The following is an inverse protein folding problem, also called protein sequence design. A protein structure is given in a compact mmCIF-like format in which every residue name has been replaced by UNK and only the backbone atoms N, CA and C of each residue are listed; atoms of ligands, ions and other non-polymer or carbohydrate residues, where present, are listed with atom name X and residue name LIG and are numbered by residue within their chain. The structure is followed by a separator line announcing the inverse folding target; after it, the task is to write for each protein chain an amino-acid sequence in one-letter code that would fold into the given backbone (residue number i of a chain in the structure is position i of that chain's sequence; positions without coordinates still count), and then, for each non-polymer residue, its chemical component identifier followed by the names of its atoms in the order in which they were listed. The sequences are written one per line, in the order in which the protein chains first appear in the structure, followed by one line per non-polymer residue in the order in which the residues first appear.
data_IF_522824330722
#
_entry.id   IF_522824330722
#
_cell.length_a   1.000
_cell.length_b   1.000
_cell.length_c   1.000
_cell.angle_alpha   90.00
_cell.angle_beta   90.00
_cell.angle_gamma   90.00
#
_symmetry.space_group_name_H-M   'P 1'
#
loop_
_entity.id
_entity.type
_entity.pdbx_description
1 polymer ?
#
# COMPACT_ATOMS: atom_id res chain seq x y z
N UNK A 1 40.84 33.47 -50.51
CA UNK A 1 40.24 32.07 -50.66
C UNK A 1 40.48 32.02 -48.81
N UNK A 2 38.78 31.27 -48.35
CA UNK A 2 39.01 30.84 -47.08
C UNK A 2 39.31 31.52 -45.42
N UNK A 3 38.88 32.23 -45.11
CA UNK A 3 38.62 32.36 -43.58
C UNK A 3 38.23 32.93 -42.90
N UNK A 4 37.45 32.41 -41.73
CA UNK A 4 36.23 32.79 -40.45
C UNK A 4 34.65 32.25 -41.09
N UNK A 5 34.54 31.17 -41.41
CA UNK A 5 33.33 30.39 -41.60
C UNK A 5 33.19 29.48 -40.31
N UNK A 6 34.58 28.98 -39.90
CA UNK A 6 34.60 27.83 -38.69
C UNK A 6 34.42 28.26 -37.39
N UNK A 7 34.83 29.70 -37.20
CA UNK A 7 34.82 30.13 -35.46
C UNK A 7 33.29 30.72 -35.40
N UNK A 8 32.27 31.24 -36.26
CA UNK A 8 31.27 31.37 -35.89
C UNK A 8 30.18 30.12 -35.79
N UNK A 9 30.47 28.77 -36.83
CA UNK A 9 29.89 27.15 -36.42
C UNK A 9 29.94 27.10 -35.10
N UNK A 10 31.29 27.46 -34.11
CA UNK A 10 31.54 26.36 -32.89
C UNK A 10 30.90 27.43 -32.20
N UNK A 11 30.41 28.63 -32.10
CA UNK A 11 30.05 29.78 -31.08
C UNK A 11 28.63 29.65 -30.86
N UNK A 12 27.48 29.31 -31.82
CA UNK A 12 26.49 28.82 -32.36
C UNK A 12 26.46 27.66 -31.53
N UNK A 13 27.19 26.41 -31.42
CA UNK A 13 26.90 24.92 -31.19
C UNK A 13 27.21 24.97 -29.27
N UNK A 14 27.88 26.01 -29.29
CA UNK A 14 28.03 25.94 -27.80
C UNK A 14 26.79 26.90 -26.92
N UNK A 15 26.18 27.81 -27.28
CA UNK A 15 25.12 28.35 -27.36
C UNK A 15 24.03 27.60 -26.89
N UNK A 16 23.61 26.72 -28.33
CA UNK A 16 22.50 25.66 -28.26
C UNK A 16 22.92 24.92 -26.89
N UNK A 17 24.00 24.29 -26.34
CA UNK A 17 24.10 23.11 -25.84
C UNK A 17 23.80 23.88 -24.00
N UNK A 18 23.82 25.63 -23.83
CA UNK A 18 23.83 26.16 -22.89
C UNK A 18 22.06 26.08 -22.52
N UNK A 19 21.07 25.89 -23.62
CA UNK A 19 20.26 26.31 -23.48
C UNK A 19 19.02 24.70 -23.28
N UNK A 20 19.93 24.04 -23.49
CA UNK A 20 19.59 22.50 -22.84
C UNK A 20 20.10 22.77 -21.09
N UNK A 21 18.86 23.83 -20.43
CA UNK A 21 18.83 23.19 -18.63
C UNK A 21 18.54 21.37 -18.73
N UNK A 22 19.51 20.40 -18.31
CA UNK A 22 18.92 19.48 -18.30
C UNK A 22 17.74 19.48 -16.75
N UNK A 23 16.65 19.89 -16.99
CA UNK A 23 15.42 19.47 -16.04
C UNK A 23 16.10 18.38 -15.16
N UNK A 24 16.86 18.47 -14.35
CA UNK A 24 17.05 17.52 -13.44
C UNK A 24 16.02 17.79 -12.68
N UNK A 25 14.50 16.71 -13.27
CA UNK A 25 13.65 15.92 -12.26
C UNK A 25 14.26 16.00 -11.18
N UNK A 26 13.84 16.91 -10.26
CA UNK A 26 13.88 16.65 -9.00
C UNK A 26 13.03 15.44 -7.98
N UNK A 27 13.86 14.59 -8.32
CA UNK A 27 13.43 13.02 -7.71
C UNK A 27 12.03 13.44 -6.21
N UNK A 28 11.13 13.75 -6.31
CA UNK A 28 10.34 14.41 -5.25
C UNK A 28 10.24 13.29 -4.26
N UNK A 29 10.26 13.29 -3.05
CA UNK A 29 10.69 12.52 -1.64
C UNK A 29 9.10 12.71 -1.27
N UNK A 30 8.59 11.20 -1.78
CA UNK A 30 7.32 10.82 -1.03
C UNK A 30 7.08 10.95 0.37
N UNK A 31 8.51 10.03 1.09
CA UNK A 31 8.76 10.02 2.79
C UNK A 31 7.94 11.45 3.17
N UNK A 32 8.66 12.89 2.37
CA UNK A 32 8.86 14.06 3.44
C UNK A 32 7.30 15.14 2.47
N UNK A 33 7.31 14.46 1.37
CA UNK A 33 6.11 15.36 0.34
C UNK A 33 4.62 15.00 0.56
N UNK A 34 4.82 14.04 0.77
CA UNK A 34 3.52 13.03 0.43
C UNK A 34 2.80 12.54 1.65
N UNK A 35 3.42 11.63 2.35
CA UNK A 35 2.39 10.63 3.01
C UNK A 35 2.44 11.15 4.24
N UNK A 36 2.80 12.39 4.64
CA UNK A 36 2.82 13.27 6.48
C UNK A 36 1.37 13.98 5.91
N UNK A 37 0.81 14.48 4.74
CA UNK A 37 -0.30 14.91 4.25
C UNK A 37 -1.52 14.31 4.09
N UNK A 38 -1.35 12.74 3.02
CA UNK A 38 -1.91 11.67 3.39
C UNK A 38 -2.36 11.24 4.74
N UNK A 39 -1.17 11.38 5.68
CA UNK A 39 -1.79 10.66 7.31
C UNK A 39 -2.33 11.67 8.00
N UNK A 40 -2.13 13.16 7.33
CA UNK A 40 -3.06 14.22 7.99
C UNK A 40 -4.65 14.02 7.70
N UNK A 41 -4.56 13.64 6.52
CA UNK A 41 -6.08 13.32 6.01
C UNK A 41 -6.65 12.74 6.32
N UNK A 42 -6.41 11.79 6.76
CA UNK A 42 -6.79 10.22 7.37
C UNK A 42 -6.97 10.48 8.51
N UNK A 43 -6.02 11.11 9.63
CA UNK A 43 -6.49 11.84 10.69
C UNK A 43 -7.63 12.77 10.64
N UNK A 44 -8.06 13.81 10.01
CA UNK A 44 -9.32 13.97 9.95
C UNK A 44 -10.73 13.18 9.36
N UNK A 45 -10.44 12.34 8.46
CA UNK A 45 -11.38 11.24 8.12
C UNK A 45 -12.15 10.33 9.73
N UNK A 46 -10.66 10.28 10.21
CA UNK A 46 -11.48 9.55 11.55
C UNK A 46 -12.27 10.16 12.30
N UNK A 47 -11.83 11.70 12.55
CA UNK A 47 -12.55 12.94 13.28
C UNK A 47 -14.15 13.51 12.32
N UNK A 48 -14.12 12.84 11.18
CA UNK A 48 -15.74 12.82 10.65
C UNK A 48 -15.68 14.06 9.65
N UNK A 49 -14.31 15.02 9.69
CA UNK A 49 -13.71 16.11 8.80
C UNK A 49 -14.04 16.08 7.43
N UNK A 50 -14.44 15.64 6.46
CA UNK A 50 -14.26 14.97 5.36
C UNK A 50 -13.77 16.11 4.27
N UNK A 51 -14.14 17.24 4.74
CA UNK A 51 -13.71 18.82 3.62
C UNK A 51 -12.37 19.16 4.05
N UNK A 52 -12.12 19.29 5.39
CA UNK A 52 -10.70 19.62 5.69
C UNK A 52 -9.90 18.39 5.09
N UNK A 53 -10.10 16.91 5.32
CA UNK A 53 -9.61 15.85 4.64
C UNK A 53 -9.35 16.27 3.27
N UNK A 54 -10.52 16.25 2.69
CA UNK A 54 -10.03 16.47 1.15
C UNK A 54 -9.28 17.98 0.32
N UNK A 55 -9.06 19.01 1.45
CA UNK A 55 -7.87 19.86 0.81
C UNK A 55 -6.66 19.23 1.01
N UNK A 56 -6.20 18.28 2.46
CA UNK A 56 -4.95 17.41 2.63
C UNK A 56 -4.91 16.63 1.79
N UNK A 57 -5.84 15.88 1.16
CA UNK A 57 -5.39 15.38 -0.13
C UNK A 57 -5.31 16.35 -1.60
N UNK A 58 -5.74 17.04 -2.12
CA UNK A 58 -5.52 18.31 -2.92
C UNK A 58 -4.21 18.50 -2.71
N UNK A 59 -3.51 18.85 -1.60
CA UNK A 59 -2.37 19.53 -1.43
C UNK A 59 -1.04 18.09 -1.56
N UNK A 60 -1.44 17.25 -0.16
CA UNK A 60 -0.92 15.83 -1.40
C UNK A 60 -0.95 15.79 -2.79
N UNK A 61 -1.21 15.78 -3.45
CA UNK A 61 -1.51 15.58 -4.80
C UNK A 61 -1.14 16.18 -5.71
N UNK A 62 -1.12 17.43 -5.30
CA UNK A 62 -0.21 19.09 -6.06
C UNK A 62 1.11 18.34 -5.85
N UNK A 63 1.75 18.09 -4.29
CA UNK A 63 3.12 17.41 -4.19
C UNK A 63 3.97 16.68 -5.08
N UNK A 64 3.49 15.67 -5.64
CA UNK A 64 3.46 14.27 -6.29
C UNK A 64 3.19 14.55 -7.61
N UNK A 65 3.89 13.50 -8.44
CA UNK A 65 3.94 13.70 -10.10
C UNK A 65 2.54 12.43 -10.27
N UNK A 66 2.75 11.39 -9.27
CA UNK A 66 1.37 10.36 -9.37
C UNK A 66 1.12 9.78 -7.97
N UNK A 67 -0.06 10.33 -7.40
CA UNK A 67 -0.60 10.05 -6.17
C UNK A 67 -0.94 8.43 -6.65
N UNK A 68 -1.53 7.49 -5.26
CA UNK A 68 -1.56 5.85 -4.71
C UNK A 68 -3.15 6.16 -5.44
N UNK A 69 -3.64 5.11 -5.70
CA UNK A 69 -4.81 4.46 -6.19
C UNK A 69 -5.86 4.28 -5.19
N UNK A 70 -5.27 3.94 -3.59
CA UNK A 70 -6.06 4.00 -2.10
C UNK A 70 -6.19 5.66 -2.10
N UNK A 71 -5.39 6.43 -2.02
CA UNK A 71 -5.68 7.69 -1.42
C UNK A 71 -6.53 8.64 -2.73
N UNK A 72 -6.72 8.41 -3.95
CA UNK A 72 -7.40 8.94 -4.97
C UNK A 72 -8.85 8.02 -4.25
N UNK A 73 -8.93 7.27 -4.02
CA UNK A 73 -9.97 6.44 -3.40
C UNK A 73 -10.80 7.33 -2.29
N UNK A 74 -10.13 7.35 -1.06
CA UNK A 74 -10.39 7.70 0.10
C UNK A 74 -10.92 9.42 0.08
N UNK A 75 -9.66 10.04 -0.89
CA UNK A 75 -10.45 11.42 -1.39
C UNK A 75 -11.68 12.03 -2.19
N UNK A 76 -12.07 10.60 -2.92
CA UNK A 76 -13.81 10.55 -3.81
C UNK A 76 -14.49 10.39 -2.62
N UNK A 77 -14.23 9.76 -1.46
CA UNK A 77 -15.17 9.44 -0.76
C UNK A 77 -15.27 10.66 0.19
N UNK A 78 -14.27 11.59 0.49
CA UNK A 78 -14.82 12.61 1.48
C UNK A 78 -15.46 13.51 0.22
N UNK A 79 -14.66 13.78 -0.81
CA UNK A 79 -15.39 14.49 -1.72
C UNK A 79 -17.09 14.48 -1.31
N UNK A 80 -17.30 13.14 -1.81
CA UNK A 80 -18.85 12.58 -2.03
C UNK A 80 -19.66 12.79 -0.23
N UNK A 81 -18.78 12.65 0.64
CA UNK A 81 -19.52 13.10 1.98
C UNK A 81 -19.82 14.40 2.00
N UNK A 82 -18.74 15.40 1.24
CA UNK A 82 -18.90 17.04 1.04
C UNK A 82 -19.74 17.60 0.54
N UNK A 83 -20.82 16.54 -0.58
CA UNK A 83 -21.05 16.92 -1.52
C UNK A 83 -20.52 17.87 -2.83
N UNK A 84 -19.20 17.56 -2.64
CA UNK A 84 -18.44 17.86 -3.67
C UNK A 84 -18.40 17.02 -4.78
N UNK A 85 -19.36 16.56 -5.98
CA UNK A 85 -19.61 16.40 -7.05
C UNK A 85 -18.67 16.58 -7.96
N UNK A 86 -18.25 17.81 -8.03
CA UNK A 86 -17.50 17.79 -9.34
C UNK A 86 -15.77 16.99 -8.79
N UNK A 87 -15.60 17.36 -7.50
CA UNK A 87 -14.16 16.79 -7.08
C UNK A 87 -14.76 14.95 -7.12
N UNK A 88 -15.59 14.64 -6.32
CA UNK A 88 -15.50 13.56 -6.59
C UNK A 88 -15.42 12.84 -7.85
N UNK A 89 -15.91 13.40 -9.00
CA UNK A 89 -15.93 12.53 -10.71
C UNK A 89 -14.46 12.99 -10.97
N UNK A 90 -14.08 13.76 -10.71
CA UNK A 90 -12.55 14.17 -10.84
C UNK A 90 -11.50 13.16 -10.22
N UNK A 91 -11.56 12.52 -9.24
CA UNK A 91 -10.86 11.48 -8.25
C UNK A 91 -11.78 10.18 -8.96
N UNK A 92 -12.68 9.91 -9.31
CA UNK A 92 -12.99 8.58 -9.84
C UNK A 92 -12.55 8.98 -11.24
N UNK A 93 -12.62 9.28 -12.19
CA UNK A 93 -11.51 9.49 -13.23
C UNK A 93 -10.06 9.11 -13.08
N UNK A 94 -9.51 9.52 -12.10
CA UNK A 94 -8.08 9.16 -11.88
C UNK A 94 -8.06 7.94 -11.27
N UNK A 95 -8.74 7.16 -10.96
CA UNK A 95 -9.12 5.39 -10.43
C UNK A 95 -9.16 4.99 -11.74
N UNK A 96 -10.04 5.36 -12.49
CA UNK A 96 -10.37 4.50 -13.98
C UNK A 96 -8.66 4.60 -14.83
N UNK A 97 -8.19 5.85 -14.88
CA UNK A 97 -6.75 6.01 -15.53
C UNK A 97 -5.43 5.28 -14.86
N UNK A 98 -5.53 4.79 -13.30
CA UNK A 98 -5.24 4.10 -12.87
C UNK A 98 -5.64 2.49 -13.05
N UNK A 99 -6.24 2.06 -13.59
CA UNK A 99 -6.91 0.55 -14.16
C UNK A 99 -7.76 -0.08 -13.05
N UNK A 100 -8.67 0.72 -12.11
CA UNK A 100 -9.39 0.36 -10.81
C UNK A 100 -10.63 0.17 -11.66
N UNK A 101 -11.49 -0.72 -11.62
CA UNK A 101 -12.43 -1.26 -12.62
C UNK A 101 -13.78 -0.60 -12.13
N UNK A 102 -14.41 -0.11 -13.02
CA UNK A 102 -15.62 0.26 -12.98
C UNK A 102 -16.99 -0.19 -11.92
N UNK A 103 -16.98 -2.16 -11.93
CA UNK A 103 -17.35 -2.48 -11.24
C UNK A 103 -17.21 -2.96 -9.78
N UNK A 104 -15.84 -2.46 -9.64
CA UNK A 104 -15.39 -1.69 -8.02
C UNK A 104 -16.01 -1.02 -7.69
N UNK A 105 -16.04 -0.03 -8.18
CA UNK A 105 -16.28 1.59 -7.74
C UNK A 105 -18.39 1.23 -7.97
N UNK A 106 -19.01 0.90 -8.24
CA UNK A 106 -20.06 0.46 -8.23
C UNK A 106 -20.63 -0.41 -7.26
N UNK A 107 -19.67 -0.86 -6.67
CA UNK A 107 -19.99 -1.81 -5.44
C UNK A 107 -19.97 -1.11 -3.96
N UNK A 108 -19.62 0.76 -3.84
CA UNK A 108 -19.07 1.13 -3.25
C UNK A 108 -20.59 1.87 -2.52
N UNK A 109 -20.95 1.81 -1.55
CA UNK A 109 -22.63 2.43 -0.99
C UNK A 109 -22.03 3.76 -1.02
N UNK A 110 -21.45 4.60 -0.63
CA UNK A 110 -20.98 5.48 -0.90
C UNK A 110 -21.60 6.32 -1.80
N UNK A 111 -21.01 5.91 -3.19
CA UNK A 111 -21.58 6.28 -4.64
C UNK A 111 -22.73 6.04 -5.06
N UNK A 112 -23.82 5.43 -4.44
CA UNK A 112 -24.69 5.10 -5.06
C UNK A 112 -25.79 6.14 -4.82
N UNK A 113 -25.78 7.07 -3.97
CA UNK A 113 -26.67 8.47 -4.22
C UNK A 113 -26.25 9.15 -5.68
N UNK A 114 -25.20 9.14 -6.30
CA UNK A 114 -24.73 9.53 -7.80
C UNK A 114 -25.53 8.95 -8.56
N UNK A 115 -25.89 7.44 -8.57
CA UNK A 115 -25.93 6.60 -10.30
C UNK A 115 -27.09 6.82 -10.89
N UNK A 116 -28.28 8.08 -10.17
CA UNK A 116 -29.16 8.16 -11.11
C UNK A 116 -28.96 9.67 -11.52
N UNK A 117 -27.91 10.37 -11.24
CA UNK A 117 -26.98 11.46 -12.12
C UNK A 117 -26.73 11.80 -13.30
N UNK A 118 -27.11 12.47 -13.91
CA UNK A 118 -26.60 13.13 -15.46
C UNK A 118 -25.01 12.79 -15.20
N UNK A 119 -24.12 13.27 -14.26
CA UNK A 119 -23.25 12.92 -14.62
C UNK A 119 -22.33 11.77 -14.30
N UNK A 120 -23.38 10.69 -13.50
CA UNK A 120 -22.82 9.09 -13.16
C UNK A 120 -22.84 8.71 -14.63
N UNK A 121 -24.09 8.80 -15.45
CA UNK A 121 -24.48 8.21 -16.69
C UNK A 121 -23.26 8.88 -18.09
N UNK A 122 -22.28 9.92 -17.66
CA UNK A 122 -21.28 10.31 -18.26
C UNK A 122 -20.66 9.51 -18.09
N UNK A 123 -20.06 9.28 -16.99
CA UNK A 123 -19.07 8.97 -16.41
C UNK A 123 -18.94 7.35 -16.89
N UNK A 124 -19.53 6.70 -16.50
CA UNK A 124 -19.59 5.36 -16.73
C UNK A 124 -19.77 5.24 -18.55
N UNK A 125 -20.23 6.38 -19.40
CA UNK A 125 -20.03 6.27 -20.42
C UNK A 125 -18.95 6.61 -21.62
N UNK A 126 -18.61 7.58 -20.38
CA UNK A 126 -16.61 7.69 -20.48
C UNK A 126 -15.28 6.94 -19.91
N UNK A 127 -16.00 5.87 -18.93
CA UNK A 127 -15.30 4.59 -18.82
C UNK A 127 -13.99 4.27 -19.48
N UNK A 128 -15.02 3.58 -20.65
CA UNK A 128 -14.30 2.74 -21.45
C UNK A 128 -12.84 3.29 -21.91
N UNK A 129 -13.01 4.77 -22.15
CA UNK A 129 -12.05 5.70 -22.96
C UNK A 129 -10.84 5.66 -22.01
N UNK A 130 -11.20 5.95 -20.61
CA UNK A 130 -10.41 6.05 -19.73
C UNK A 130 -9.78 4.67 -19.73
N UNK A 131 -10.22 3.58 -19.56
CA UNK A 131 -9.21 2.19 -19.11
C UNK A 131 -8.75 2.25 -20.50
N UNK A 132 -8.85 2.30 -22.00
CA UNK A 132 -8.04 2.45 -23.07
C UNK A 132 -6.64 3.57 -22.38
N UNK A 133 -7.15 4.55 -22.22
CA UNK A 133 -6.00 5.78 -21.49
C UNK A 133 -5.07 4.72 -20.60
N UNK A 134 -5.57 4.26 -19.51
CA UNK A 134 -4.67 3.15 -18.81
C UNK A 134 -4.14 1.77 -19.15
N UNK A 135 -4.56 1.44 -20.77
CA UNK A 135 -3.26 0.56 -20.79
C UNK A 135 -2.33 0.81 -21.85
N UNK A 136 -2.56 2.22 -22.15
CA UNK A 136 -1.70 2.46 -23.17
C UNK A 136 -0.45 3.24 -22.15
N UNK A 137 -1.07 3.43 -21.44
CA UNK A 137 0.28 4.32 -20.16
C UNK A 137 1.42 3.05 -19.62
N UNK A 138 0.19 2.11 -19.46
CA UNK A 138 0.87 1.42 -18.26
C UNK A 138 1.55 0.13 -19.27
N UNK A 139 2.53 -0.61 -18.61
CA UNK A 139 2.99 -1.64 -19.17
C UNK A 139 2.82 -3.09 -19.57
N UNK A 140 1.78 -3.19 -19.85
CA UNK A 140 0.62 -4.43 -19.86
C UNK A 140 1.97 -5.56 -19.88
N UNK A 141 2.55 -6.46 -20.57
CA UNK A 141 3.63 -6.89 -21.06
C UNK A 141 4.22 -7.46 -19.30
N UNK A 142 4.98 -6.12 -19.03
CA UNK A 142 5.61 -6.35 -17.71
C UNK A 142 4.58 -6.61 -16.70
N UNK A 143 3.97 -6.42 -16.88
CA UNK A 143 2.77 -6.74 -15.56
C UNK A 143 2.42 -8.28 -15.93
N UNK A 144 2.29 -8.54 -17.18
CA UNK A 144 1.40 -10.12 -17.52
C UNK A 144 3.12 -11.23 -17.03
N UNK A 145 4.35 -10.64 -17.67
CA UNK A 145 5.41 -11.44 -17.00
C UNK A 145 6.06 -11.69 -15.31
N UNK A 146 5.47 -10.04 -14.95
CA UNK A 146 5.14 -10.06 -12.91
C UNK A 146 4.49 -10.72 -12.52
N UNK A 147 2.93 -10.82 -12.99
CA UNK A 147 2.06 -11.95 -12.68
C UNK A 147 2.44 -13.18 -12.96
N UNK A 148 2.97 -13.53 -13.76
CA UNK A 148 3.83 -14.82 -14.72
C UNK A 148 4.64 -15.63 -13.31
N UNK A 149 5.40 -14.92 -11.85
CA UNK A 149 5.90 -15.03 -11.33
C UNK A 149 5.48 -15.67 -10.08
N UNK A 150 3.90 -15.41 -9.81
CA UNK A 150 3.18 -15.28 -8.85
C UNK A 150 2.16 -17.31 -9.28
N UNK A 151 1.94 -17.16 -10.37
CA UNK A 151 1.81 -18.79 -10.79
C UNK A 151 2.76 -19.78 -11.25
N UNK A 152 3.88 -19.15 -11.13
CA UNK A 152 5.13 -20.28 -11.36
C UNK A 152 5.31 -20.65 -9.79
N UNK A 153 5.18 -19.99 -8.88
CA UNK A 153 5.44 -19.85 -7.56
C UNK A 153 3.92 -21.20 -7.04
N UNK A 154 3.10 -20.50 -7.28
CA UNK A 154 1.56 -21.60 -6.41
C UNK A 154 1.03 -22.83 -7.36
N UNK A 155 2.15 -22.84 -8.65
CA UNK A 155 1.87 -24.41 -9.42
C UNK A 155 2.30 -25.38 -8.38
N UNK A 156 3.65 -25.42 -7.90
CA UNK A 156 4.35 -26.81 -7.87
C UNK A 156 3.58 -26.50 -5.95
N UNK A 157 3.53 -24.89 -5.18
CA UNK A 157 3.38 -25.16 -3.92
C UNK A 157 2.54 -25.78 -3.29
N UNK A 158 1.21 -25.64 -4.38
CA UNK A 158 -0.07 -26.11 -4.39
C UNK A 158 -0.50 -27.29 -5.09
N UNK A 159 0.46 -27.93 -5.63
CA UNK A 159 0.22 -29.19 -6.58
C UNK A 159 0.25 -30.62 -5.34
N UNK A 160 -0.17 -31.79 -5.77
CA UNK A 160 -0.42 -32.98 -4.56
C UNK A 160 1.09 -33.25 -4.12
N UNK A 161 1.08 -33.19 -2.70
CA UNK A 161 2.90 -33.68 -2.18
C UNK A 161 3.59 -31.85 -1.63
N UNK A 162 3.17 -31.29 -2.99
CA UNK A 162 3.52 -29.67 -2.43
C UNK A 162 5.27 -29.12 -2.06
N UNK A 163 5.12 -28.70 -1.07
CA UNK A 163 6.72 -28.71 -0.37
C UNK A 163 7.43 -29.98 0.13
N UNK A 164 6.82 -30.77 0.26
CA UNK A 164 6.99 -32.11 0.30
C UNK A 164 7.85 -33.01 -0.70
N UNK A 165 7.12 -33.18 -2.19
CA UNK A 165 7.53 -33.27 -3.05
C UNK A 165 8.66 -32.24 -3.67
N UNK A 166 8.04 -31.32 -3.88
CA UNK A 166 8.78 -29.87 -4.62
C UNK A 166 9.62 -29.21 -3.99
N UNK A 167 10.35 -29.52 -3.36
CA UNK A 167 11.23 -28.50 -2.62
C UNK A 167 12.25 -28.35 -3.36
N UNK A 168 12.83 -29.08 -4.49
CA UNK A 168 14.25 -28.50 -4.71
C UNK A 168 13.53 -27.55 -5.81
N UNK A 169 12.68 -28.21 -6.39
CA UNK A 169 11.94 -27.56 -8.19
C UNK A 169 11.48 -26.04 -7.68
N UNK A 170 10.77 -25.84 -5.94
CA UNK A 170 10.59 -24.65 -5.41
C UNK A 170 11.49 -23.83 -5.46
N UNK A 171 12.60 -24.53 -4.84
CA UNK A 171 14.24 -23.33 -4.79
C UNK A 171 14.32 -23.20 -6.00
N UNK A 172 14.61 -24.02 -6.90
CA UNK A 172 14.87 -23.42 -8.60
C UNK A 172 14.10 -22.25 -9.03
N UNK A 173 12.55 -21.87 -8.91
CA UNK A 173 11.58 -21.11 -9.06
C UNK A 173 12.09 -20.39 -8.39
N UNK A 174 12.44 -20.02 -7.15
CA UNK A 174 12.38 -19.17 -5.91
C UNK A 174 13.62 -18.20 -6.38
N UNK A 175 14.73 -19.02 -6.83
CA UNK A 175 15.73 -18.19 -7.38
C UNK A 175 15.44 -17.81 -8.84
N UNK A 176 15.26 -18.23 -9.31
CA UNK A 176 15.23 -17.64 -10.90
C UNK A 176 13.66 -16.38 -10.62
N UNK A 177 12.96 -16.66 -10.01
CA UNK A 177 12.33 -15.81 -9.92
C UNK A 177 12.52 -13.89 -9.25
N UNK A 178 13.63 -14.43 -8.47
CA UNK A 178 14.69 -13.13 -8.00
C UNK A 178 15.06 -13.21 -9.16
N UNK A 179 15.98 -13.40 -9.95
CA UNK A 179 16.58 -13.15 -11.32
C UNK A 179 15.87 -12.40 -11.84
N UNK A 180 14.84 -12.86 -12.50
CA UNK A 180 13.17 -11.77 -12.88
C UNK A 180 13.40 -10.54 -12.65
N UNK A 181 12.46 -10.35 -11.09
CA UNK A 181 12.46 -9.54 -10.66
C UNK A 181 13.27 -8.36 -10.53
N UNK A 182 14.50 -8.56 -10.08
CA UNK A 182 16.01 -7.40 -10.25
C UNK A 182 16.32 -7.09 -11.73
N UNK A 183 15.92 -8.13 -12.97
CA UNK A 183 16.37 -7.35 -14.08
C UNK A 183 15.60 -6.73 -14.67
N UNK A 184 14.05 -6.74 -14.35
CA UNK A 184 12.95 -5.68 -14.51
C UNK A 184 13.17 -4.52 -13.98
N UNK A 185 13.17 -5.07 -12.63
CA UNK A 185 13.82 -3.08 -11.69
C UNK A 185 14.85 -2.52 -12.21
N UNK A 186 16.07 -3.07 -12.64
CA UNK A 186 17.40 -2.71 -13.08
C UNK A 186 16.55 -2.28 -14.56
N UNK A 187 15.93 -2.58 -15.43
CA UNK A 187 15.21 -2.04 -16.43
C UNK A 187 14.52 -1.17 -16.62
N UNK A 188 13.27 -1.00 -16.17
CA UNK A 188 12.17 -0.69 -15.75
C UNK A 188 11.73 0.48 -13.95
N UNK A 189 12.48 0.59 -13.30
CA UNK A 189 12.22 0.92 -11.95
C UNK A 189 11.60 -0.22 -11.01
N UNK A 190 11.33 -0.17 -10.02
CA UNK A 190 10.29 -0.66 -9.21
C UNK A 190 8.94 -0.42 -10.04
N UNK A 191 8.61 -1.68 -9.99
CA UNK A 191 7.02 -2.01 -10.99
C UNK A 191 5.96 -1.13 -9.84
N UNK A 192 5.51 -0.25 -9.61
CA UNK A 192 4.63 0.37 -8.95
C UNK A 192 3.32 0.93 -9.60
N UNK A 193 2.41 1.48 -9.25
CA UNK A 193 1.21 1.81 -10.47
C UNK A 193 1.46 2.24 -11.18
N UNK A 194 2.47 3.44 -11.48
CA UNK A 194 2.92 3.97 -12.39
C UNK A 194 3.38 3.35 -13.39
N UNK A 195 3.63 2.46 -13.52
CA UNK A 195 4.53 0.89 -14.38
C UNK A 195 3.25 0.24 -14.60
N UNK A 196 2.72 -0.64 -13.98
CA UNK A 196 1.82 -1.77 -14.22
C UNK A 196 0.12 -1.47 -13.48
N UNK A 197 0.15 -0.51 -12.82
CA UNK A 197 -1.49 -0.01 -12.97
C UNK A 197 -1.56 -0.38 -11.83
N UNK A 198 -2.62 0.10 -10.74
CA UNK A 198 -3.08 -0.63 -9.24
C UNK A 198 -4.19 -1.86 -9.09
N UNK A 199 -4.21 -2.12 -10.69
CA UNK A 199 -5.24 -3.67 -10.90
C UNK A 199 -6.59 -3.07 -10.05
N UNK A 200 -7.44 -4.14 -10.37
CA UNK A 200 -9.11 -3.76 -10.78
C UNK A 200 -9.62 -3.47 -9.72
N UNK A 201 -9.21 -3.76 -8.70
CA UNK A 201 -9.85 -3.34 -7.04
C UNK A 201 -8.27 -3.00 -6.68
N UNK A 202 -7.75 -2.09 -6.41
CA UNK A 202 -6.30 -1.29 -5.96
C UNK A 202 -5.93 -2.55 -5.20
N UNK A 203 -4.87 -2.98 -5.57
CA UNK A 203 -3.80 -4.19 -4.94
C UNK A 203 -3.05 -3.53 -3.78
N UNK A 204 -2.83 -4.14 -2.43
CA UNK A 204 -2.44 -3.26 -1.49
C UNK A 204 -0.91 -4.21 -1.71
N UNK A 205 -0.53 -5.04 -2.46
CA UNK A 205 0.62 -5.65 -3.06
C UNK A 205 0.43 -6.52 -4.18
N UNK A 206 1.45 -6.08 -5.04
CA UNK A 206 1.47 -6.48 -5.78
C UNK A 206 1.85 -7.89 -6.34
N UNK A 207 0.91 -8.88 -7.34
CA UNK A 207 1.32 -10.20 -7.18
C UNK A 207 2.52 -10.70 -7.03
N UNK A 208 3.47 -10.18 -7.60
CA UNK A 208 5.43 -10.34 -7.91
C UNK A 208 5.56 -10.62 -6.20
N UNK A 209 4.60 -9.44 -5.43
CA UNK A 209 5.74 -9.45 -3.43
C UNK A 209 5.90 -10.71 -3.17
N UNK A 210 5.29 -12.02 -3.90
CA UNK A 210 5.42 -13.36 -3.09
C UNK A 210 6.97 -13.58 -3.49
N UNK A 211 7.56 -12.69 -4.22
CA UNK A 211 9.06 -13.15 -4.79
C UNK A 211 9.75 -12.73 -3.10
N UNK A 212 9.62 -11.48 -2.96
CA UNK A 212 10.53 -10.50 -1.69
C UNK A 212 9.55 -11.45 -0.80
N UNK A 213 8.20 -11.75 -0.18
CA UNK A 213 7.92 -12.68 0.84
C UNK A 213 8.73 -13.49 0.92
N UNK A 214 9.71 -14.73 0.03
CA UNK A 214 10.06 -15.74 0.12
C UNK A 214 11.54 -15.61 0.11
N UNK A 215 11.93 -14.56 0.56
CA UNK A 215 13.56 -14.04 0.61
C UNK A 215 13.81 -13.78 2.17
N UNK A 216 13.55 -14.69 2.96
CA UNK A 216 13.25 -14.80 4.49
C UNK A 216 14.89 -14.63 4.92
N UNK A 217 15.53 -14.02 5.66
CA UNK A 217 16.57 -14.43 6.52
C UNK A 217 16.88 -15.73 6.83
N UNK A 218 16.56 -16.78 7.24
CA UNK A 218 16.12 -18.06 7.44
C UNK A 218 16.69 -18.65 6.61
N UNK A 219 16.19 -18.93 5.14
CA UNK A 219 16.54 -19.08 4.40
C UNK A 219 18.13 -18.17 3.29
N UNK A 220 18.49 -17.69 4.06
CA UNK A 220 19.74 -16.55 3.73
C UNK A 220 19.18 -15.90 1.85
N UNK A 221 17.94 -15.64 1.69
CA UNK A 221 17.67 -14.56 0.93
C UNK A 221 18.03 -13.58 0.34
N UNK A 222 17.69 -13.53 -0.87
CA UNK A 222 17.83 -11.52 -1.08
C UNK A 222 17.49 -10.73 -0.28
N UNK A 223 18.15 -9.89 -0.29
CA UNK A 223 17.48 -8.53 1.07
C UNK A 223 16.91 -7.67 -0.07
N UNK A 224 15.71 -7.56 -0.52
CA UNK A 224 15.29 -6.47 -0.69
C UNK A 224 14.68 -5.24 -0.14
N UNK A 225 15.32 -4.96 0.61
CA UNK A 225 15.45 -3.66 1.80
C UNK A 225 15.53 -2.69 1.54
N UNK A 226 16.46 -2.27 0.67
CA UNK A 226 17.19 -1.39 0.26
C UNK A 226 16.38 -0.63 -1.27
N UNK A 227 15.84 -1.82 -1.87
CA UNK A 227 14.93 -1.95 -3.16
C UNK A 227 13.72 -1.03 -2.74
N UNK A 228 13.32 -2.17 -1.30
CA UNK A 228 11.72 -1.50 -1.00
C UNK A 228 11.81 0.26 -0.12
N UNK A 229 12.98 0.49 0.06
CA UNK A 229 13.24 1.87 0.64
C UNK A 229 13.07 2.56 -0.14
N UNK A 230 14.12 2.29 -1.59
CA UNK A 230 14.11 3.42 -2.33
C UNK A 230 12.67 3.25 -3.17
N UNK A 231 11.89 2.04 -3.71
CA UNK A 231 10.71 2.39 -4.44
C UNK A 231 9.59 3.21 -3.20
N UNK A 232 9.75 3.56 -1.87
CA UNK A 232 8.71 4.40 -1.11
C UNK A 232 9.24 5.93 -1.75
N UNK A 233 10.18 6.01 -1.53
CA UNK A 233 11.15 7.60 -1.72
C UNK A 233 10.40 8.18 -2.84
N UNK A 234 10.62 6.72 -4.10
CA UNK A 234 10.23 7.29 -5.41
C UNK A 234 8.51 7.75 -5.75
N UNK A 235 7.83 6.86 -4.62
CA UNK A 235 6.03 7.03 -4.87
C UNK A 235 6.07 5.75 -5.68
N UNK A 236 6.95 4.64 -5.94
CA UNK A 236 6.31 3.34 -6.57
C UNK A 236 5.78 2.55 -5.59
N UNK A 237 6.29 2.66 -4.24
CA UNK A 237 5.45 1.70 -3.28
C UNK A 237 4.73 2.58 -1.75
N UNK A 238 3.70 1.76 -1.27
CA UNK A 238 3.80 2.19 -0.30
C UNK A 238 4.19 2.36 0.53
N UNK A 239 4.45 3.10 1.86
CA UNK A 239 4.96 2.55 3.20
C UNK A 239 4.66 1.78 3.77
N UNK A 240 3.14 1.43 4.28
CA UNK A 240 2.82 -0.06 5.02
C UNK A 240 2.99 -1.04 3.96
N UNK A 241 2.89 -1.16 3.06
CA UNK A 241 3.37 -2.45 2.12
C UNK A 241 5.00 -2.88 1.82
N UNK A 242 5.88 -1.87 1.70
CA UNK A 242 7.28 -2.36 2.24
C UNK A 242 7.98 -2.56 3.48
N UNK A 243 7.22 -1.89 4.33
CA UNK A 243 7.08 -2.12 5.93
C UNK A 243 6.51 -3.65 6.17
N UNK A 244 5.39 -4.43 5.55
CA UNK A 244 5.03 -5.78 6.07
C UNK A 244 6.44 -6.38 4.53
N UNK A 245 6.64 -6.21 4.04
CA UNK A 245 7.28 -7.62 3.07
C UNK A 245 9.04 -6.95 3.87
N UNK A 246 9.32 -6.40 4.28
CA UNK A 246 10.56 -6.07 5.28
C UNK A 246 10.34 -6.57 6.21
N UNK A 247 9.13 -6.96 7.01
CA UNK A 247 8.95 -7.75 8.19
C UNK A 247 9.00 -9.16 7.80
N UNK A 248 7.97 -9.70 6.59
CA UNK A 248 8.36 -10.75 6.64
C UNK A 248 9.32 -11.57 6.23
N UNK A 249 10.62 -10.58 5.33
CA UNK A 249 11.86 -11.34 5.13
C UNK A 249 12.57 -11.03 6.62
N UNK A 250 12.65 -10.33 7.28
CA UNK A 250 13.17 -10.56 8.65
C UNK A 250 12.87 -11.43 9.54
N UNK A 251 11.00 -12.08 9.56
CA UNK A 251 10.96 -12.66 10.34
C UNK A 251 10.62 -12.59 11.51
N UNK A 252 10.47 -10.71 12.00
CA UNK A 252 10.31 -9.74 12.69
C UNK A 252 9.52 -8.68 12.74
N UNK A 253 8.84 -8.35 13.80
CA UNK A 253 7.72 -6.98 13.79
C UNK A 253 8.08 -5.72 13.83
N UNK A 254 9.07 -4.84 13.59
CA UNK A 254 9.90 -3.92 13.63
C UNK A 254 9.25 -2.34 13.58
N UNK A 255 8.29 -2.87 12.38
CA UNK A 255 7.34 -1.72 12.19
C UNK A 255 6.01 -1.71 12.57
N UNK A 256 5.88 -3.20 13.46
CA UNK A 256 4.18 -3.37 13.65
C UNK A 256 3.20 -3.01 13.17
N UNK A 257 3.58 -3.64 11.68
CA UNK A 257 2.40 -3.47 10.73
C UNK A 257 1.45 -4.59 11.22
N UNK A 258 1.03 -5.30 12.17
CA UNK A 258 0.06 -5.87 12.36
C UNK A 258 -0.20 -4.75 14.01
N UNK A 259 -1.74 -4.05 13.45
CA UNK A 259 -1.82 -3.05 14.42
C UNK A 259 -2.95 -3.43 15.51
N UNK A 260 -3.83 -4.45 15.32
CA UNK A 260 -4.75 -5.23 16.04
C UNK A 260 -4.35 -6.73 15.81
N UNK A 261 -4.39 -7.18 17.49
CA UNK A 261 -5.09 -8.64 17.05
C UNK A 261 -6.30 -9.11 17.78
N UNK A 262 -6.77 -10.09 17.79
CA UNK A 262 -8.36 -10.74 17.96
C UNK A 262 -7.57 -12.06 18.38
N UNK A 263 -8.34 -12.46 19.82
CA UNK A 263 -8.29 -13.80 19.98
C UNK A 263 -9.64 -14.14 20.36
N UNK A 264 -9.99 -15.52 19.78
CA UNK A 264 -11.07 -16.30 19.97
C UNK A 264 -10.65 -17.35 19.89
N UNK A 265 -12.06 -18.08 20.50
CA UNK A 265 -11.91 -19.77 20.96
C UNK A 265 -12.90 -20.73 20.14
N UNK A 266 -12.12 -22.17 19.75
CA UNK A 266 -12.79 -22.78 18.45
C UNK A 266 -14.23 -22.93 19.30
N UNK A 267 -14.71 -23.02 20.57
CA UNK A 267 -15.70 -23.43 21.27
C UNK A 267 -15.68 -22.38 21.99
N UNK A 268 -16.65 -21.58 22.55
CA UNK A 268 -16.62 -20.55 23.67
C UNK A 268 -16.45 -20.98 25.05
N UNK A 269 -16.91 -22.83 25.17
CA UNK A 269 -17.05 -23.60 26.82
C UNK A 269 -15.54 -23.95 26.57
N UNK A 270 -14.38 -23.88 25.71
CA UNK A 270 -13.32 -24.24 25.97
C UNK A 270 -12.30 -23.52 26.73
N UNK A 271 -12.62 -22.27 26.97
CA UNK A 271 -11.97 -20.67 27.08
C UNK A 271 -12.98 -20.81 28.49
N UNK A 272 -14.23 -20.91 28.92
CA UNK A 272 -15.18 -20.94 30.21
C UNK A 272 -13.89 -21.33 31.35
N UNK A 273 -14.58 -20.84 32.91
CA UNK A 273 -13.81 -21.25 33.98
C UNK A 273 -13.72 -20.30 34.91
N UNK A 274 -13.85 -20.41 35.95
CA UNK A 274 -14.23 -19.77 36.93
C UNK A 274 -13.65 -17.94 36.88
N UNK A 275 -12.65 -17.41 36.13
CA UNK A 275 -12.48 -16.11 35.82
C UNK A 275 -12.71 -16.14 34.48
N UNK A 276 -13.77 -15.34 34.38
CA UNK A 276 -14.09 -15.04 32.74
C UNK A 276 -12.33 -13.93 32.23
N UNK A 277 -11.76 -14.40 31.10
CA UNK A 277 -11.11 -13.48 30.11
C UNK A 277 -11.18 -12.16 29.93
N UNK A 278 -10.81 -11.27 30.05
CA UNK A 278 -11.40 -10.00 29.69
C UNK A 278 -11.18 -9.24 28.68
N UNK A 279 -10.11 -10.13 27.69
CA UNK A 279 -9.55 -9.66 26.62
C UNK A 279 -9.90 -10.92 25.71
N UNK A 280 -10.60 -11.52 25.76
CA UNK A 280 -11.41 -12.76 24.79
C UNK A 280 -12.11 -11.95 23.74
N UNK A 281 -12.11 -12.29 22.26
CA UNK A 281 -13.53 -11.27 21.32
C UNK A 281 -12.68 -10.37 21.04
N UNK A 282 -12.23 -9.38 21.99
CA UNK A 282 -11.83 -8.09 22.17
C UNK A 282 -10.56 -7.77 20.94
N UNK A 283 -10.58 -6.77 20.44
CA UNK A 283 -9.27 -5.92 19.29
C UNK A 283 -8.34 -5.45 20.65
N UNK A 284 -7.15 -6.03 20.52
CA UNK A 284 -5.93 -5.63 21.43
C UNK A 284 -5.04 -4.85 20.68
N UNK A 285 -4.11 -4.27 21.29
CA UNK A 285 -2.69 -3.67 20.58
C UNK A 285 -2.07 -4.35 22.03
N UNK A 286 -0.67 -4.61 21.25
CA UNK A 286 0.45 -5.01 22.26
C UNK A 286 0.59 -3.80 23.23
N UNK A 287 0.81 -3.93 24.75
CA UNK A 287 1.77 -3.13 25.45
C UNK A 287 3.37 -2.60 25.16
N UNK A 288 3.84 -1.63 25.32
CA UNK A 288 4.67 -1.29 24.53
C UNK A 288 5.10 -0.09 25.65
N UNK A 289 6.23 0.10 26.40
CA UNK A 289 7.17 1.01 27.10
C UNK A 289 6.88 2.16 26.23
N UNK A 290 7.17 3.27 26.43
CA UNK A 290 7.08 4.37 25.84
C UNK A 290 8.69 4.21 24.68
N UNK A 291 10.10 4.00 25.38
CA UNK A 291 11.07 3.72 24.96
C UNK A 291 10.99 3.07 23.79
N UNK A 292 10.48 1.65 23.45
CA UNK A 292 9.90 0.72 22.65
C UNK A 292 8.97 1.05 21.64
N UNK A 293 7.68 2.35 22.25
CA UNK A 293 7.30 2.85 21.42
C UNK A 293 7.69 3.74 20.10
N UNK A 294 9.19 4.42 20.88
CA UNK A 294 9.67 5.89 20.42
C UNK A 294 10.74 5.24 19.12
N UNK A 295 10.83 3.56 19.67
CA UNK A 295 12.02 3.16 18.72
C UNK A 295 11.49 2.84 17.68
N UNK A 296 9.91 2.16 17.82
CA UNK A 296 8.74 2.02 16.74
C UNK A 296 8.81 3.25 15.49
N UNK A 297 8.57 4.35 16.40
CA UNK A 297 8.12 5.16 15.61
C UNK A 297 8.81 6.16 15.08
N UNK A 298 10.39 5.83 15.65
CA UNK A 298 11.52 6.68 14.69
C UNK A 298 11.68 5.50 13.50
N UNK A 299 11.65 4.03 13.64
CA UNK A 299 12.03 3.26 12.52
C UNK A 299 10.45 3.77 11.55
N UNK A 300 9.03 3.41 12.01
CA UNK A 300 8.26 3.82 11.01
C UNK A 300 8.17 5.47 10.01
N UNK A 301 9.23 6.34 10.90
CA UNK A 301 9.36 7.72 10.37
C UNK A 301 9.83 7.68 8.54
N UNK A 302 11.15 7.01 9.27
CA UNK A 302 12.34 6.47 8.39
C UNK A 302 11.69 6.09 7.33
N UNK A 303 10.28 5.53 7.07
CA UNK A 303 10.03 4.64 5.95
C UNK A 303 9.07 5.65 5.38
N UNK A 304 8.73 6.64 6.22
CA UNK A 304 7.01 7.97 5.71
C UNK A 304 6.25 6.60 6.11
N UNK A 305 5.59 6.14 7.25
CA UNK A 305 4.91 5.37 7.96
C UNK A 305 4.60 6.85 9.28
N UNK A 306 3.18 6.97 9.87
CA UNK A 306 2.77 7.50 10.43
C UNK A 306 2.95 6.74 11.92
N UNK A 307 2.82 7.66 13.08
CA UNK A 307 3.38 7.22 14.17
C UNK A 307 2.10 5.78 14.22
N UNK A 308 2.73 4.79 15.40
CA UNK A 308 2.21 2.98 15.69
C UNK A 308 0.29 4.01 16.44
N UNK A 309 0.62 4.32 17.15
CA UNK A 309 -0.64 4.91 17.62
C UNK A 309 -1.73 5.47 16.69
N UNK A 310 -1.15 6.13 16.07
CA UNK A 310 -2.58 6.75 14.54
C UNK A 310 -2.70 5.66 13.36
N UNK A 311 -1.51 4.74 13.33
CA UNK A 311 -1.91 3.55 12.77
C UNK A 311 -2.86 2.73 12.93
N UNK A 312 -2.86 2.31 14.37
CA UNK A 312 -3.80 1.73 15.48
C UNK A 312 -5.35 2.10 15.07
N UNK A 313 -5.47 3.69 15.40
CA UNK A 313 -6.38 4.45 15.38
C UNK A 313 -7.32 4.39 14.24
N UNK A 314 -6.63 4.35 13.35
CA UNK A 314 -6.99 4.26 11.91
C UNK A 314 -7.35 2.81 11.42
N UNK A 315 -6.66 1.71 11.75
CA UNK A 315 -6.94 0.35 11.75
C UNK A 315 -8.74 -0.26 12.74
N UNK A 316 -8.58 0.44 13.92
CA UNK A 316 -9.99 0.68 14.87
C UNK A 316 -10.95 1.11 13.86
N UNK A 317 -10.91 2.11 13.71
CA UNK A 317 -11.76 3.18 13.20
C UNK A 317 -12.29 2.32 11.75
N UNK A 318 -11.30 1.19 11.00
CA UNK A 318 -11.58 1.14 9.40
C UNK A 318 -12.72 -0.62 10.35
N UNK A 319 -12.71 -1.01 11.06
CA UNK A 319 -13.51 -1.83 11.39
C UNK A 319 -15.02 -1.47 11.72
N UNK A 320 -15.58 -0.19 12.08
CA UNK A 320 -16.29 0.13 12.42
C UNK A 320 -16.85 0.92 10.80
N UNK A 321 -16.03 1.80 10.30
CA UNK A 321 -16.37 2.14 8.91
C UNK A 321 -15.79 1.71 8.09
N UNK A 322 -16.26 1.19 6.95
CA UNK A 322 -15.21 0.19 5.71
C UNK A 322 -15.89 1.38 4.58
N UNK A 323 -16.48 2.42 4.62
CA UNK A 323 -16.39 3.64 2.98
C UNK A 323 -15.10 3.94 3.18
N UNK A 324 -14.09 3.38 3.88
CA UNK A 324 -11.97 4.52 3.57
C UNK A 324 -11.62 3.17 3.82
N UNK A 325 -10.74 3.34 2.58
CA UNK A 325 -9.55 2.52 2.80
C UNK A 325 -7.90 2.70 3.61
N UNK A 326 -8.42 2.68 5.01
CA UNK A 326 -7.35 3.41 6.38
C UNK A 326 -6.53 1.95 6.55
N UNK A 327 -6.91 0.73 6.74
CA UNK A 327 -6.26 0.14 6.62
C UNK A 327 -5.62 -1.34 5.50
N UNK A 328 -4.53 -1.88 6.05
CA UNK A 328 -4.44 -2.74 4.89
C UNK A 328 -5.04 -4.57 5.31
N UNK A 329 -4.66 -5.05 4.62
CA UNK A 329 -5.78 -6.41 4.85
C UNK A 329 -4.99 -7.54 5.95
N UNK A 330 -3.52 -7.35 6.18
CA UNK A 330 -2.80 -7.82 6.92
C UNK A 330 -2.63 -7.33 8.58
N UNK A 331 -3.35 -5.84 8.91
CA UNK A 331 -3.88 -4.66 9.69
C UNK A 331 -3.99 -5.57 11.12
N UNK A 332 -4.69 -6.43 10.87
CA UNK A 332 -5.80 -7.31 12.05
C UNK A 332 -5.12 -8.66 12.19
N UNK A 333 -4.83 -8.94 13.09
CA UNK A 333 -4.40 -10.85 13.50
C UNK A 333 -5.68 -11.37 13.73
N UNK A 334 -6.60 -12.32 13.52
CA UNK A 334 -7.58 -12.79 14.17
C UNK A 334 -6.22 -14.50 14.62
N UNK A 335 -6.55 -14.85 16.03
CA UNK A 335 -5.95 -16.20 16.21
C UNK A 335 -7.30 -16.89 16.88
N UNK A 336 -7.52 -18.17 16.51
CA UNK A 336 -8.53 -18.98 17.03
C UNK A 336 -7.64 -19.89 17.98
N UNK A 337 -8.21 -20.47 19.07
CA UNK A 337 -7.25 -21.24 19.86
C UNK A 337 -8.11 -22.20 20.42
N UNK A 338 -7.38 -23.41 20.79
CA UNK A 338 -8.30 -24.56 21.52
C UNK A 338 -9.02 -24.75 23.07
N UNK A 339 -8.01 -23.79 23.83
CA UNK A 339 -8.12 -23.29 25.38
C UNK A 339 -8.26 -22.26 25.63
N UNK A 340 -8.61 -21.75 27.15
CA UNK A 340 -7.93 -20.73 27.97
C UNK A 340 -6.59 -20.72 28.38
N UNK A 341 -5.88 -21.77 28.47
CA UNK A 341 -4.22 -21.65 28.53
C UNK A 341 -3.59 -20.98 27.24
N UNK A 342 -3.77 -21.15 26.13
CA UNK A 342 -3.56 -21.31 24.70
C UNK A 342 -4.19 -19.47 24.43
N UNK A 343 -5.44 -18.96 25.04
CA UNK A 343 -5.27 -17.93 25.04
C UNK A 343 -4.80 -16.69 25.75
N UNK A 344 -4.71 -17.35 27.08
CA UNK A 344 -3.46 -16.80 28.17
C UNK A 344 -2.67 -16.13 27.31
N UNK A 345 -1.61 -17.34 26.84
CA UNK A 345 -0.28 -17.26 26.39
C UNK A 345 -0.51 -15.71 25.00
N UNK A 346 -1.73 -16.27 24.25
CA UNK A 346 -1.67 -14.59 23.17
C UNK A 346 -2.43 -13.94 23.67
N UNK A 347 -2.54 -13.43 24.23
CA UNK A 347 -3.03 -12.63 24.91
C UNK A 347 -2.50 -11.79 26.15
N UNK A 348 -1.02 -12.17 26.48
CA UNK A 348 0.19 -11.56 27.66
C UNK A 348 0.71 -10.54 26.40
N UNK A 349 0.98 -9.84 27.79
CA UNK A 349 1.54 -8.29 27.13
C UNK A 349 0.29 -6.97 26.42
N UNK A 350 -0.74 -7.91 26.08
CA UNK A 350 -1.53 -7.13 25.25
C UNK A 350 -2.98 -6.29 26.14
N UNK A 351 -3.18 -5.86 25.70
CA UNK A 351 -4.46 -4.40 26.19
C UNK A 351 -5.54 -3.93 25.38
N UNK A 352 -6.67 -4.05 25.58
CA UNK A 352 -7.73 -3.54 25.17
C UNK A 352 -7.39 -2.31 24.36
N UNK A 353 -8.08 -2.59 22.92
CA UNK A 353 -7.18 -1.17 21.71
C UNK A 353 -8.63 -0.28 22.23
N UNK A 354 -9.74 -0.27 22.48
CA UNK A 354 -10.71 1.37 23.06
C UNK A 354 -10.06 1.79 23.95
N UNK A 355 -9.87 0.90 24.63
CA UNK A 355 -9.15 1.63 26.24
C UNK A 355 -8.19 2.18 25.77
N UNK A 356 -6.90 1.42 25.35
CA UNK A 356 -5.29 1.75 25.18
C UNK A 356 -5.90 3.49 24.11
N UNK A 357 -6.76 3.48 23.04
CA UNK A 357 -6.35 4.53 21.88
C UNK A 357 -7.25 5.69 22.59
N UNK A 358 -7.76 5.83 23.57
CA UNK A 358 -9.22 6.38 23.89
C UNK A 358 -8.55 7.64 25.11
N UNK A 359 -7.24 7.02 25.87
CA UNK A 359 -6.49 8.15 26.89
C UNK A 359 -6.00 9.25 26.33
N UNK A 360 -5.77 9.59 25.08
CA UNK A 360 -5.15 10.58 24.29
C UNK A 360 -5.53 10.92 23.69
#
# INVERSE_FOLDING_TARGET
MSLNYTCFRSLLLVFVLLLVRPVLATDTDYIKAYHPLVHEAELLIINKDYAAALEKYKTAFAAVPEPFARDYYNAAVCATLSEDKKQTFDYLKQLALKGVDLAFVQKQKVFEPLYETKDWRKFEKKYPKYHRKYKRRTNQEVRAELDELYYRDRKYRFAEGGLRVYADTLRKIEDENVDMLLRTIARHGFPGEKLIGAGAAMEQLPRFSIVIERQTTAKKGFDFTPLLQEAVQQGNLTPQAAAYLMEAQAGNRKYKTIALVKVACTNPKDCEGPKKLKLLDKYLVERLSTREEDKVNTLRASLGLEPLIDYRKKVLYSLQDNRFMLASNWSVKNYVVPSKEAAKVLTDGFIVAETALASE
#
